data_IF_500294703183
#
_entry.id   IF_500294703183
#
_cell.length_a   1.000
_cell.length_b   1.000
_cell.length_c   1.000
_cell.angle_alpha   90.00
_cell.angle_beta   90.00
_cell.angle_gamma   90.00
#
_symmetry.space_group_name_H-M   'P 1'
#
loop_
_entity.id
_entity.type
_entity.pdbx_description
1 polymer ?
#
# COMPACT_ATOMS: atom_id res chain seq x y z
N UNK A 1 22.75 32.82 -15.78
CA UNK A 1 21.59 31.24 -15.88
C UNK A 1 22.28 30.33 -15.36
N UNK A 2 21.45 29.85 -15.31
CA UNK A 2 21.66 28.03 -14.02
C UNK A 2 22.17 27.04 -15.46
N UNK A 3 23.79 27.02 -15.52
CA UNK A 3 24.49 26.27 -16.14
C UNK A 3 24.28 24.94 -16.26
N UNK A 4 24.20 24.41 -14.87
CA UNK A 4 23.63 23.19 -15.23
C UNK A 4 22.17 22.38 -15.37
N UNK A 5 21.35 23.77 -15.67
CA UNK A 5 19.83 22.83 -16.14
C UNK A 5 19.72 22.88 -17.58
N UNK A 6 20.84 23.95 -18.78
CA UNK A 6 21.43 23.62 -19.57
C UNK A 6 21.57 22.76 -20.52
N UNK A 7 22.61 21.70 -19.40
CA UNK A 7 23.42 21.01 -19.41
C UNK A 7 22.19 19.74 -19.26
N UNK A 8 21.34 20.02 -18.14
CA UNK A 8 20.52 18.48 -17.90
C UNK A 8 19.47 18.33 -19.26
N UNK A 9 19.35 19.88 -19.65
CA UNK A 9 17.75 19.42 -20.88
C UNK A 9 18.81 19.75 -22.41
N UNK A 10 20.01 19.53 -22.63
CA UNK A 10 21.10 19.07 -24.00
C UNK A 10 20.80 17.01 -23.25
N UNK A 11 21.20 17.14 -22.47
CA UNK A 11 21.47 15.42 -22.28
C UNK A 11 19.47 14.58 -22.33
N UNK A 12 19.09 15.69 -21.76
CA UNK A 12 17.31 15.04 -22.13
C UNK A 12 16.94 14.88 -24.13
N UNK A 13 17.23 15.94 -24.50
CA UNK A 13 17.51 15.19 -25.95
C UNK A 13 17.83 13.65 -26.67
N UNK A 14 18.31 13.35 -25.82
CA UNK A 14 19.22 11.94 -26.27
C UNK A 14 18.53 11.00 -25.92
N UNK A 15 17.32 11.00 -24.62
CA UNK A 15 16.01 10.22 -24.23
C UNK A 15 15.13 10.01 -25.07
N UNK A 16 14.23 8.87 -25.02
CA UNK A 16 13.21 9.11 -25.46
C UNK A 16 12.00 9.65 -24.94
N UNK A 17 11.16 10.31 -25.61
CA UNK A 17 10.13 10.73 -24.85
C UNK A 17 8.68 9.50 -24.74
N UNK A 18 9.05 9.50 -26.17
CA UNK A 18 7.82 8.14 -26.73
C UNK A 18 7.53 6.90 -25.53
N UNK A 19 9.11 6.50 -24.94
CA UNK A 19 9.00 5.30 -24.03
C UNK A 19 8.43 6.43 -22.20
N UNK A 20 7.42 5.90 -21.97
CA UNK A 20 6.48 6.02 -20.76
C UNK A 20 7.40 5.98 -19.19
N UNK A 21 8.54 4.96 -19.29
CA UNK A 21 8.98 4.33 -18.49
C UNK A 21 10.38 5.93 -18.09
N UNK A 22 10.73 5.52 -19.39
CA UNK A 22 11.90 6.91 -19.81
C UNK A 22 11.49 8.64 -19.74
N UNK A 23 10.31 8.69 -19.61
CA UNK A 23 9.58 9.68 -19.85
C UNK A 23 9.25 10.06 -18.29
N UNK A 24 8.86 9.33 -17.43
CA UNK A 24 8.33 9.53 -16.03
C UNK A 24 9.54 9.33 -15.25
N UNK A 25 10.70 8.57 -15.63
CA UNK A 25 11.80 9.21 -14.87
C UNK A 25 12.96 10.09 -14.67
N UNK A 26 12.59 10.42 -16.28
CA UNK A 26 13.01 11.76 -16.56
C UNK A 26 12.58 12.89 -15.56
N UNK A 27 11.23 13.09 -15.34
CA UNK A 27 10.25 13.65 -14.39
C UNK A 27 11.49 13.78 -13.32
N UNK A 28 11.16 12.63 -12.57
CA UNK A 28 11.91 12.47 -11.16
C UNK A 28 13.26 13.05 -10.96
N UNK A 29 13.98 12.77 -12.09
CA UNK A 29 15.64 12.84 -12.25
C UNK A 29 15.47 14.56 -12.44
N UNK A 30 14.44 14.98 -13.07
CA UNK A 30 14.68 16.66 -13.16
C UNK A 30 14.28 17.36 -12.26
N UNK A 31 13.11 16.66 -11.39
CA UNK A 31 12.91 17.34 -10.29
C UNK A 31 13.25 17.00 -8.90
N UNK A 32 14.17 16.17 -8.88
CA UNK A 32 14.91 15.87 -7.49
C UNK A 32 16.01 17.06 -7.65
N UNK A 33 16.65 17.52 -8.64
CA UNK A 33 17.74 18.83 -8.47
C UNK A 33 17.51 19.95 -8.72
N UNK A 34 16.63 19.74 -9.06
CA UNK A 34 16.27 21.29 -9.58
C UNK A 34 14.50 21.90 -9.18
N UNK A 35 14.00 20.98 -8.52
CA UNK A 35 12.47 21.26 -8.27
C UNK A 35 11.94 21.65 -9.23
N UNK A 36 10.86 22.83 -9.16
CA UNK A 36 9.95 22.90 -9.98
C UNK A 36 10.20 23.35 -11.25
N UNK A 37 11.74 24.20 -10.94
CA UNK A 37 12.39 25.51 -12.19
C UNK A 37 12.58 24.22 -12.93
N UNK A 38 12.77 22.85 -13.30
CA UNK A 38 13.17 22.17 -14.31
C UNK A 38 11.75 21.63 -15.35
N UNK A 39 10.81 22.09 -15.03
CA UNK A 39 9.46 22.05 -14.88
C UNK A 39 9.26 22.12 -16.76
N UNK A 40 9.57 23.12 -17.63
CA UNK A 40 9.54 24.09 -18.84
C UNK A 40 10.43 23.01 -19.66
N UNK A 41 12.05 22.98 -19.40
CA UNK A 41 12.74 21.80 -19.94
C UNK A 41 12.20 20.44 -20.13
N UNK A 42 11.64 19.59 -19.19
CA UNK A 42 10.97 18.84 -19.11
C UNK A 42 9.77 18.61 -20.23
N UNK A 43 8.63 19.36 -20.05
CA UNK A 43 7.54 19.86 -21.01
C UNK A 43 7.63 20.06 -22.59
N UNK A 44 9.02 20.54 -22.52
CA UNK A 44 9.49 21.18 -23.48
C UNK A 44 9.84 19.83 -24.46
N UNK A 45 11.02 18.84 -23.60
CA UNK A 45 11.10 17.97 -24.49
C UNK A 45 10.13 16.79 -24.44
N UNK A 46 8.90 16.68 -23.39
CA UNK A 46 7.58 15.67 -23.55
C UNK A 46 6.96 16.19 -24.92
N UNK A 47 6.96 17.29 -25.56
CA UNK A 47 6.24 17.84 -26.69
C UNK A 47 6.76 17.12 -28.18
N UNK A 48 7.94 16.11 -28.13
CA UNK A 48 8.66 15.69 -29.15
C UNK A 48 7.92 13.96 -29.13
N UNK A 49 6.85 13.44 -28.12
CA UNK A 49 5.98 12.44 -28.06
C UNK A 49 4.48 12.39 -28.74
N UNK A 50 4.30 11.84 -29.58
CA UNK A 50 2.61 11.47 -30.34
C UNK A 50 1.48 11.75 -29.47
N UNK A 51 1.88 10.90 -27.99
CA UNK A 51 1.30 10.92 -26.91
C UNK A 51 1.30 12.07 -26.29
N UNK A 52 1.90 12.92 -26.40
CA UNK A 52 1.74 14.54 -25.53
C UNK A 52 0.26 15.02 -25.01
N UNK A 53 0.40 15.15 -24.08
CA UNK A 53 -0.83 16.41 -23.54
C UNK A 53 -0.63 16.90 -22.50
N UNK A 54 -0.14 18.22 -22.33
CA UNK A 54 -0.10 19.28 -21.58
C UNK A 54 -0.88 19.19 -19.57
N UNK A 55 -2.13 18.80 -19.56
CA UNK A 55 -2.50 18.43 -18.65
C UNK A 55 -2.09 16.96 -17.91
N UNK A 56 -1.96 16.19 -18.49
CA UNK A 56 -1.05 15.05 -18.59
C UNK A 56 0.19 15.53 -17.91
N UNK A 57 0.79 16.05 -18.62
CA UNK A 57 2.30 16.16 -17.83
C UNK A 57 2.30 16.90 -16.98
N UNK A 58 1.64 17.71 -16.78
CA UNK A 58 1.75 18.79 -15.62
C UNK A 58 0.76 17.58 -14.30
N UNK A 59 -0.18 17.45 -14.58
CA UNK A 59 -0.64 16.36 -13.73
C UNK A 59 0.58 15.36 -13.14
N UNK A 60 1.39 14.46 -14.25
CA UNK A 60 2.65 13.64 -13.94
C UNK A 60 3.61 14.15 -13.07
N UNK A 61 4.34 15.54 -13.82
CA UNK A 61 4.95 16.30 -12.36
C UNK A 61 4.81 16.47 -11.04
N UNK A 62 3.27 16.62 -10.85
CA UNK A 62 2.98 17.27 -9.57
C UNK A 62 3.06 15.66 -9.15
N UNK A 63 2.59 14.63 -9.62
CA UNK A 63 2.68 13.41 -8.64
C UNK A 63 4.19 12.82 -8.43
N UNK A 64 5.12 13.54 -9.71
CA UNK A 64 6.63 12.66 -9.39
C UNK A 64 6.90 13.59 -7.92
N UNK A 65 7.43 12.26 -7.23
CA UNK A 65 8.22 12.42 -5.60
C UNK A 65 9.59 12.13 -6.16
N UNK A 66 10.77 12.91 -5.57
CA UNK A 66 11.86 12.40 -5.47
C UNK A 66 12.32 10.98 -4.70
N UNK A 67 12.14 9.87 -5.68
CA UNK A 67 12.20 8.68 -4.62
C UNK A 67 13.32 7.99 -5.28
N UNK A 68 13.67 6.39 -5.00
CA UNK A 68 14.01 5.78 -5.41
C UNK A 68 15.34 5.29 -6.41
N UNK A 69 16.78 6.33 -5.74
CA UNK A 69 17.91 6.27 -6.44
C UNK A 69 18.32 6.53 -7.56
N UNK A 70 17.76 7.30 -8.13
CA UNK A 70 17.25 7.59 -9.28
C UNK A 70 17.46 9.32 -9.42
N UNK A 71 18.89 9.96 -9.72
CA UNK A 71 19.56 10.94 -9.54
C UNK A 71 19.55 11.59 -10.74
N UNK A 72 20.04 13.32 -10.84
CA UNK A 72 20.17 13.66 -12.40
C UNK A 72 21.58 12.53 -12.80
N UNK A 73 22.54 12.38 -11.91
CA UNK A 73 23.63 11.60 -12.43
C UNK A 73 23.42 10.13 -13.22
N UNK A 74 21.91 9.50 -12.96
CA UNK A 74 21.53 8.53 -13.68
C UNK A 74 20.66 9.22 -15.36
N UNK A 75 20.32 10.52 -15.45
CA UNK A 75 19.95 11.01 -16.62
C UNK A 75 21.41 11.11 -17.42
N UNK A 76 22.11 11.39 -16.98
CA UNK A 76 23.37 11.88 -17.18
C UNK A 76 23.83 10.42 -18.27
N UNK A 77 24.14 9.60 -17.39
CA UNK A 77 24.66 8.26 -17.09
C UNK A 77 23.84 7.57 -18.34
N UNK A 78 22.16 7.64 -18.45
CA UNK A 78 21.76 7.30 -19.92
C UNK A 78 21.79 7.97 -21.18
N UNK A 79 22.03 9.47 -21.11
CA UNK A 79 22.01 10.15 -22.12
C UNK A 79 23.91 9.83 -22.57
N UNK A 80 24.38 9.59 -22.34
CA UNK A 80 25.83 9.29 -22.54
C UNK A 80 25.82 7.76 -23.02
N UNK A 81 24.93 6.65 -22.86
CA UNK A 81 24.84 5.55 -23.28
C UNK A 81 24.06 5.89 -25.20
N UNK A 82 23.53 6.60 -24.97
CA UNK A 82 22.87 6.93 -26.38
C UNK A 82 23.53 8.14 -27.41
N UNK A 83 24.74 8.25 -26.76
CA UNK A 83 25.98 9.20 -27.38
C UNK A 83 25.53 10.82 -27.09
N UNK A 84 25.14 11.38 -26.01
CA UNK A 84 25.08 12.36 -25.77
C UNK A 84 27.14 12.92 -25.27
N UNK A 85 27.36 14.00 -25.36
CA UNK A 85 28.83 14.24 -25.58
C UNK A 85 28.21 15.61 -24.16
N UNK A 86 28.88 15.38 -23.80
CA UNK A 86 28.66 16.56 -22.17
C UNK A 86 30.10 17.25 -22.52
N UNK A 87 29.71 18.37 -23.43
CA UNK A 87 30.44 19.53 -24.09
C UNK A 87 30.92 20.52 -22.36
N UNK A 88 30.73 20.09 -21.19
CA UNK A 88 31.01 20.65 -19.31
C UNK A 88 32.02 20.35 -19.14
N UNK A 89 32.84 20.96 -18.88
CA UNK A 89 33.96 20.13 -18.08
C UNK A 89 33.21 19.77 -16.42
N UNK A 90 32.77 18.42 -16.37
CA UNK A 90 32.05 18.37 -14.87
C UNK A 90 33.26 18.22 -14.25
N UNK A 91 32.86 19.14 -13.31
CA UNK A 91 33.33 19.06 -11.53
C UNK A 91 32.67 18.19 -11.03
N UNK A 92 33.62 17.21 -10.39
CA UNK A 92 32.71 16.05 -9.55
C UNK A 92 32.65 17.26 -8.25
N UNK A 93 31.55 17.14 -7.79
CA UNK A 93 30.92 17.44 -6.42
C UNK A 93 32.25 17.01 -5.27
N UNK A 94 32.73 18.51 -4.71
CA UNK A 94 33.87 18.14 -3.63
C UNK A 94 32.79 17.10 -2.74
N UNK A 95 33.63 16.13 -1.53
CA UNK A 95 32.93 15.70 -0.42
C UNK A 95 32.65 16.63 0.11
N UNK A 96 32.79 17.87 0.26
CA UNK A 96 31.91 18.44 1.35
C UNK A 96 30.16 18.78 0.68
N UNK A 97 30.24 19.11 -0.31
CA UNK A 97 29.36 19.42 -1.36
C UNK A 97 28.45 18.20 -1.28
N UNK A 98 28.55 16.94 -1.38
CA UNK A 98 27.65 15.76 -1.39
C UNK A 98 27.75 15.67 0.03
N UNK A 99 28.47 16.04 1.30
CA UNK A 99 28.36 15.70 2.42
C UNK A 99 27.23 16.51 2.61
N UNK A 100 26.89 17.65 2.11
CA UNK A 100 25.36 18.82 2.32
C UNK A 100 24.48 18.32 1.90
N UNK A 101 24.36 17.97 0.47
CA UNK A 101 23.59 17.20 -0.31
C UNK A 101 22.88 16.20 0.71
N UNK A 102 23.75 14.84 1.06
CA UNK A 102 23.42 13.97 1.95
C UNK A 102 22.43 14.20 3.29
N UNK A 103 23.01 15.32 4.02
CA UNK A 103 22.73 15.92 5.13
C UNK A 103 21.21 16.90 4.83
N UNK A 104 21.03 17.41 3.51
CA UNK A 104 19.59 18.07 3.18
C UNK A 104 18.57 17.14 3.27
N UNK A 105 19.07 16.00 1.98
CA UNK A 105 18.21 14.47 2.13
C UNK A 105 17.79 13.99 3.11
N UNK A 106 18.49 13.75 4.12
CA UNK A 106 18.12 13.76 5.52
C UNK A 106 17.09 14.31 6.27
N UNK A 107 17.74 15.25 6.28
CA UNK A 107 16.59 16.07 7.22
C UNK A 107 15.24 16.36 6.52
N UNK A 108 15.39 17.02 5.08
CA UNK A 108 14.00 16.44 4.51
C UNK A 108 13.23 15.51 4.82
N UNK A 109 14.11 14.09 5.06
CA UNK A 109 12.90 13.01 4.80
C UNK A 109 12.89 12.74 6.27
N UNK A 110 13.41 13.16 7.73
CA UNK A 110 13.13 13.20 9.06
C UNK A 110 11.98 14.26 9.60
N UNK A 111 11.87 15.21 8.41
CA UNK A 111 10.77 16.17 8.73
C UNK A 111 9.61 15.47 8.07
N UNK A 112 9.49 15.13 6.77
CA UNK A 112 8.70 14.37 6.02
C UNK A 112 7.67 13.10 7.09
N UNK A 113 9.24 12.25 7.81
CA UNK A 113 8.26 11.15 8.82
C UNK A 113 7.98 11.96 9.80
N UNK A 114 8.44 12.87 10.50
CA UNK A 114 8.23 13.39 11.42
C UNK A 114 6.46 14.08 11.63
N UNK A 115 6.19 14.65 10.46
CA UNK A 115 5.06 15.37 9.85
C UNK A 115 3.99 14.38 9.68
N UNK A 116 4.70 13.16 9.24
CA UNK A 116 3.48 12.09 9.07
C UNK A 116 2.81 11.70 10.00
N UNK A 117 4.46 11.20 11.02
CA UNK A 117 4.14 10.62 12.50
C UNK A 117 2.84 11.50 13.20
N UNK A 118 2.89 12.93 13.16
CA UNK A 118 2.13 14.27 13.80
C UNK A 118 0.26 13.46 12.99
N UNK A 119 0.02 13.35 11.65
CA UNK A 119 -0.72 13.41 11.22
C UNK A 119 -1.59 11.69 11.49
N UNK A 120 -0.59 10.80 11.60
CA UNK A 120 -1.18 9.53 11.81
C UNK A 120 -1.63 9.91 13.36
N UNK A 121 -0.82 10.32 14.40
CA UNK A 121 -1.40 10.03 15.59
C UNK A 121 -2.40 11.11 15.84
N UNK A 122 -2.74 12.11 15.31
CA UNK A 122 -4.25 12.84 15.05
C UNK A 122 -5.10 12.16 14.63
N UNK A 123 -4.61 11.44 13.53
CA UNK A 123 -6.40 10.49 13.39
C UNK A 123 -6.14 9.49 14.14
N UNK A 124 -4.92 8.89 15.01
CA UNK A 124 -5.70 8.00 16.08
C UNK A 124 -6.48 7.92 17.00
N UNK A 125 -6.16 9.53 17.85
CA UNK A 125 -6.88 10.31 18.60
C UNK A 125 -8.33 10.40 18.23
N UNK A 126 -8.27 10.73 17.18
CA UNK A 126 -9.94 10.80 16.33
C UNK A 126 -10.52 9.40 16.54
N UNK A 127 -9.66 8.31 16.17
CA UNK A 127 -10.33 7.15 15.58
C UNK A 127 -10.48 6.35 17.62
N UNK A 128 -9.44 6.33 17.94
CA UNK A 128 -10.15 6.16 19.66
C UNK A 128 -11.70 6.87 19.80
N UNK A 129 -11.61 7.87 19.95
CA UNK A 129 -12.55 9.11 20.51
C UNK A 129 -13.77 8.50 19.48
N UNK A 130 -13.89 8.15 18.37
CA UNK A 130 -15.30 7.56 17.72
C UNK A 130 -15.21 6.06 18.16
N UNK A 131 -14.10 5.56 18.06
CA UNK A 131 -14.11 4.31 19.04
C UNK A 131 -14.88 4.21 20.43
N UNK A 132 -14.69 4.72 21.57
CA UNK A 132 -14.99 4.95 22.51
C UNK A 132 -16.59 5.22 22.84
N UNK A 133 -17.05 6.38 21.66
CA UNK A 133 -18.53 6.63 21.75
C UNK A 133 -19.41 5.92 21.06
N UNK A 134 -18.90 4.83 19.61
CA UNK A 134 -19.92 3.82 19.25
C UNK A 134 -19.98 2.95 20.10
N UNK A 135 -21.82 2.44 19.45
CA UNK A 135 -22.34 1.01 20.53
C UNK A 135 -21.81 -0.06 20.01
N UNK A 136 -22.13 -0.97 21.18
CA UNK A 136 -21.82 -2.85 20.37
C UNK A 136 -22.87 -2.55 19.02
N UNK A 137 -21.67 -3.44 17.95
CA UNK A 137 -22.78 -3.67 17.01
C UNK A 137 -23.82 -4.73 16.75
N UNK A 138 -25.18 -4.32 16.41
CA UNK A 138 -26.32 -4.95 16.59
C UNK A 138 -26.21 -6.34 15.94
N UNK A 139 -26.00 -7.48 16.31
CA UNK A 139 -26.21 -8.67 15.72
C UNK A 139 -27.07 -9.12 14.33
N UNK A 140 -28.16 -8.07 14.48
CA UNK A 140 -28.87 -8.42 13.12
C UNK A 140 -28.36 -7.16 12.06
N UNK A 141 -27.04 -6.38 12.10
CA UNK A 141 -26.83 -5.72 11.11
C UNK A 141 -27.14 -6.42 9.64
N UNK A 142 -27.55 -6.00 8.72
CA UNK A 142 -27.46 -6.52 7.36
C UNK A 142 -25.86 -7.09 6.99
N UNK A 143 -24.95 -6.05 6.58
CA UNK A 143 -23.51 -7.33 6.48
C UNK A 143 -23.29 -8.29 7.21
N UNK A 144 -23.35 -8.32 8.69
CA UNK A 144 -23.10 -9.64 9.82
C UNK A 144 -24.20 -10.68 9.16
N UNK A 145 -25.16 -10.62 8.75
CA UNK A 145 -26.65 -11.21 8.84
C UNK A 145 -25.53 -11.68 7.26
N UNK A 146 -26.03 -11.12 6.31
CA UNK A 146 -25.21 -11.82 4.96
C UNK A 146 -24.30 -12.38 4.55
N UNK A 147 -23.39 -12.21 5.35
CA UNK A 147 -21.89 -12.96 5.80
C UNK A 147 -22.15 -13.95 6.70
N UNK A 148 -23.23 -14.00 7.11
CA UNK A 148 -23.26 -15.43 8.46
C UNK A 148 -21.94 -15.31 9.54
N UNK A 149 -21.54 -14.22 10.01
CA UNK A 149 -20.29 -13.83 10.94
C UNK A 149 -21.00 -13.20 12.27
N UNK A 150 -20.62 -13.66 13.76
CA UNK A 150 -20.95 -12.39 14.61
C UNK A 150 -20.35 -11.60 14.57
N UNK A 151 -21.02 -10.54 15.34
CA UNK A 151 -20.87 -9.51 15.91
C UNK A 151 -19.30 -8.91 16.81
N UNK A 152 -19.12 -10.05 16.91
CA UNK A 152 -17.26 -9.94 17.92
C UNK A 152 -17.33 -9.00 19.02
N UNK A 153 -15.94 -8.33 18.35
CA UNK A 153 -16.16 -6.89 18.86
C UNK A 153 -16.29 -5.83 18.56
N UNK A 154 -16.82 -5.77 17.11
CA UNK A 154 -17.24 -4.77 16.74
C UNK A 154 -18.48 -3.52 17.24
N UNK A 155 -18.45 -2.61 16.68
CA UNK A 155 -19.03 -1.68 16.91
C UNK A 155 -19.78 -0.85 15.75
N UNK A 156 -20.61 -0.17 16.56
CA UNK A 156 -21.67 0.55 15.18
C UNK A 156 -21.87 2.24 15.66
N UNK A 157 -22.18 3.10 14.64
CA UNK A 157 -22.75 3.96 14.37
C UNK A 157 -23.74 4.36 13.34
N UNK A 158 -24.97 4.61 14.31
CA UNK A 158 -25.73 4.61 12.82
C UNK A 158 -26.06 3.19 12.62
N UNK A 159 -26.24 3.21 11.26
CA UNK A 159 -26.05 1.81 10.57
C UNK A 159 -24.73 1.65 10.06
N UNK A 160 -23.53 2.00 10.23
CA UNK A 160 -22.31 1.42 10.17
C UNK A 160 -21.86 0.63 10.92
N UNK A 161 -21.19 -0.21 10.71
CA UNK A 161 -20.24 -0.93 11.59
C UNK A 161 -18.51 -0.40 11.40
N UNK A 162 -17.72 -0.61 12.70
CA UNK A 162 -16.93 0.26 13.23
C UNK A 162 -15.74 -1.04 13.47
N UNK A 163 -15.31 -1.58 12.43
CA UNK A 163 -13.85 -2.03 13.11
C UNK A 163 -12.67 -1.49 13.26
N UNK A 164 -12.05 -1.85 14.34
CA UNK A 164 -10.86 -1.64 14.79
C UNK A 164 -9.85 -2.13 13.84
N UNK A 165 -8.52 -1.25 13.56
CA UNK A 165 -7.53 -1.33 13.57
C UNK A 165 -5.91 -1.05 14.15
N UNK A 166 -5.29 -1.83 14.74
CA UNK A 166 -4.28 -1.91 15.65
C UNK A 166 -2.81 -2.21 14.65
N UNK A 167 -2.09 -1.35 15.36
CA UNK A 167 -0.97 -1.88 15.52
C UNK A 167 -0.20 -1.84 16.32
N UNK A 168 1.30 -2.41 16.63
CA UNK A 168 2.31 -2.47 17.87
C UNK A 168 1.84 -1.18 18.72
N UNK A 169 1.35 -0.08 18.17
CA UNK A 169 1.65 1.14 19.19
C UNK A 169 -0.10 1.38 19.78
N UNK A 170 -0.90 -0.36 19.68
CA UNK A 170 -2.27 -0.02 20.10
C UNK A 170 -3.06 0.62 18.48
N UNK A 171 -4.72 0.88 19.04
CA UNK A 171 -5.30 1.27 18.04
C UNK A 171 -5.21 2.96 17.00
N UNK A 172 -4.98 2.76 15.91
CA UNK A 172 -4.27 3.68 15.08
C UNK A 172 -5.30 4.22 14.14
N UNK A 173 -6.34 3.02 13.61
CA UNK A 173 -7.33 3.60 12.46
C UNK A 173 -8.55 2.42 12.57
N UNK A 174 -9.91 3.06 11.75
CA UNK A 174 -10.82 1.87 12.02
C UNK A 174 -10.91 1.92 10.23
N UNK A 175 -11.73 1.11 9.92
CA UNK A 175 -12.58 0.63 8.60
C UNK A 175 -14.20 0.55 8.92
N UNK A 176 -14.69 1.02 8.41
CA UNK A 176 -16.04 1.58 8.44
C UNK A 176 -16.67 0.66 7.37
N UNK A 177 -17.89 -0.21 7.51
CA UNK A 177 -18.13 -1.03 6.45
C UNK A 177 -19.73 -0.55 6.79
N UNK A 178 -20.31 -0.67 5.25
CA UNK A 178 -21.73 0.18 5.19
C UNK A 178 -22.57 -0.95 5.46
N UNK A 179 -23.95 -1.21 5.00
CA UNK A 179 -24.92 -2.52 5.40
C UNK A 179 -24.79 -3.16 4.06
N UNK A 180 -24.62 -2.05 2.88
CA UNK A 180 -24.34 -2.84 1.37
C UNK A 180 -23.21 -3.61 1.47
N UNK A 181 -21.91 -3.70 2.13
CA UNK A 181 -20.72 -4.45 2.15
C UNK A 181 -19.94 -3.16 1.84
N UNK A 182 -20.23 -1.90 1.14
CA UNK A 182 -18.92 -0.68 1.20
C UNK A 182 -18.06 -0.72 2.37
N UNK A 183 -16.93 -0.91 1.87
CA UNK A 183 -15.88 -0.37 3.09
C UNK A 183 -14.89 0.75 2.69
N UNK A 184 -14.18 1.56 3.79
CA UNK A 184 -13.58 2.39 4.04
C UNK A 184 -13.06 2.56 4.79
N UNK A 185 -11.45 3.23 5.45
CA UNK A 185 -10.68 3.60 5.81
C UNK A 185 -10.67 4.67 6.57
N UNK A 186 -10.78 4.98 8.01
CA UNK A 186 -10.71 6.65 8.35
C UNK A 186 -9.46 7.61 7.92
N UNK A 187 -10.46 8.38 7.04
CA UNK A 187 -9.22 8.84 6.04
C UNK A 187 -7.89 9.77 6.85
N UNK A 188 -6.67 9.45 6.29
CA UNK A 188 -5.68 10.09 6.72
C UNK A 188 -4.89 8.98 8.06
N UNK A 189 -5.71 8.55 8.21
CA UNK A 189 -4.70 7.62 9.52
C UNK A 189 -4.12 6.29 8.50
N UNK A 190 -3.48 5.71 9.61
CA UNK A 190 -2.31 4.67 9.07
C UNK A 190 -2.87 3.46 8.73
N UNK A 191 -2.68 2.97 7.65
CA UNK A 191 -3.31 1.70 7.20
C UNK A 191 -1.84 0.57 6.91
N UNK A 192 -0.86 1.02 6.43
CA UNK A 192 0.41 0.03 6.16
C UNK A 192 0.58 -0.53 7.79
N UNK A 193 1.30 -1.49 8.14
CA UNK A 193 1.41 -2.34 9.28
C UNK A 193 0.19 -2.80 10.35
N UNK A 194 -1.43 -2.13 9.90
CA UNK A 194 -2.03 -1.90 10.69
C UNK A 194 -3.37 -3.18 10.83
N UNK A 195 -3.62 -3.67 11.51
CA UNK A 195 -4.81 -4.51 11.33
C UNK A 195 -5.94 -4.81 12.00
N UNK A 196 -7.18 -5.66 11.47
CA UNK A 196 -8.00 -5.61 12.44
C UNK A 196 -7.82 -7.56 13.68
N UNK A 197 -7.69 -6.93 14.70
CA UNK A 197 -7.40 -8.32 15.09
C UNK A 197 -8.64 -9.20 16.04
N UNK A 198 -8.97 -10.18 15.77
CA UNK A 198 -9.47 -11.40 16.36
C UNK A 198 -9.18 -12.48 17.28
N UNK A 199 -9.79 -12.34 18.41
CA UNK A 199 -9.32 -13.98 19.25
C UNK A 199 -8.30 -13.41 20.14
N UNK A 200 -7.54 -13.92 20.98
CA UNK A 200 -6.47 -13.80 21.59
C UNK A 200 -5.56 -14.84 20.95
N UNK A 201 -4.09 -14.04 20.60
CA UNK A 201 -3.16 -14.73 20.44
C UNK A 201 -2.59 -15.75 21.15
N UNK A 202 -2.06 -17.42 20.16
CA UNK A 202 -2.21 -18.67 21.03
C UNK A 202 -1.12 -19.08 20.00
N UNK A 203 -1.19 -20.12 20.16
CA UNK A 203 0.30 -20.89 19.29
C UNK A 203 -0.06 -21.32 17.47
N UNK A 204 -1.18 -21.54 17.50
CA UNK A 204 -1.39 -21.13 16.01
C UNK A 204 -1.56 -19.53 15.67
N UNK A 205 -1.60 -18.76 14.82
CA UNK A 205 -2.28 -17.32 14.44
C UNK A 205 -2.58 -17.36 12.61
N UNK A 206 -3.68 -16.85 12.52
CA UNK A 206 -4.25 -16.96 10.68
C UNK A 206 -4.09 -15.77 10.38
N UNK A 207 -3.61 -15.32 9.59
CA UNK A 207 -3.61 -13.94 9.01
C UNK A 207 -4.29 -13.98 7.41
N UNK A 208 -5.56 -13.15 6.99
CA UNK A 208 -6.25 -13.32 6.10
C UNK A 208 -6.54 -11.45 5.88
N UNK A 209 -6.86 -11.53 4.45
CA UNK A 209 -6.85 -10.16 3.85
C UNK A 209 -8.56 -9.67 4.53
N UNK A 210 -9.87 -10.08 4.25
CA UNK A 210 -10.73 -9.48 4.98
C UNK A 210 -10.95 -9.57 6.29
N UNK A 211 -12.24 -8.97 7.01
CA UNK A 211 -12.76 -8.79 8.20
C UNK A 211 -13.35 -10.28 8.30
N UNK A 212 -14.63 -10.37 7.41
CA UNK A 212 -15.46 -11.45 7.05
C UNK A 212 -14.68 -13.41 7.33
N UNK A 213 -14.13 -12.69 6.55
CA UNK A 213 -12.98 -14.34 6.08
C UNK A 213 -12.23 -14.53 7.29
N UNK A 214 -11.91 -13.30 8.15
CA UNK A 214 -11.52 -13.48 9.72
C UNK A 214 -12.20 -13.80 10.45
N UNK A 215 -13.49 -13.27 10.45
CA UNK A 215 -14.30 -13.27 11.65
C UNK A 215 -14.66 -15.40 11.27
N UNK A 216 -14.72 -15.65 10.02
CA UNK A 216 -15.55 -17.10 9.42
C UNK A 216 -14.24 -17.76 10.12
N UNK A 217 -13.09 -17.50 9.66
CA UNK A 217 -12.03 -18.51 10.23
C UNK A 217 -11.81 -18.57 11.77
N UNK A 218 -12.26 -17.49 12.25
CA UNK A 218 -12.54 -17.41 13.87
C UNK A 218 -13.72 -18.43 14.51
N UNK A 219 -14.67 -18.14 13.95
CA UNK A 219 -16.02 -18.76 14.38
C UNK A 219 -15.64 -20.75 14.09
N UNK A 220 -15.09 -21.24 13.36
CA UNK A 220 -14.18 -22.26 12.75
C UNK A 220 -13.85 -22.94 13.59
N UNK A 221 -12.26 -21.94 14.31
CA UNK A 221 -11.16 -22.92 14.57
C UNK A 221 -10.62 -22.16 15.75
N UNK A 222 -11.20 -20.91 16.16
CA UNK A 222 -11.23 -20.37 17.70
C UNK A 222 -9.66 -20.25 17.59
N UNK A 223 -8.62 -19.58 16.51
CA UNK A 223 -7.37 -19.07 16.53
C UNK A 223 -7.77 -17.83 16.27
N UNK A 224 -6.35 -16.97 16.53
CA UNK A 224 -6.35 -15.87 16.41
C UNK A 224 -6.44 -15.49 14.96
N UNK A 225 -7.02 -14.30 14.74
CA UNK A 225 -6.95 -13.77 13.14
C UNK A 225 -6.47 -12.62 13.13
N UNK A 226 -5.67 -12.45 12.39
CA UNK A 226 -5.14 -10.95 11.87
C UNK A 226 -5.64 -10.73 10.76
N UNK A 227 -6.51 -9.84 10.66
CA UNK A 227 -7.02 -9.44 9.26
C UNK A 227 -6.08 -8.26 8.62
N UNK A 228 -5.50 -7.85 7.23
CA UNK A 228 -4.83 -7.25 6.85
C UNK A 228 -5.32 -6.00 6.47
N UNK A 229 -6.64 -6.17 6.14
CA UNK A 229 -8.22 -5.22 5.22
C UNK A 229 -7.43 -5.30 3.61
N UNK A 230 -6.24 -5.55 3.27
CA UNK A 230 -6.10 -5.14 2.14
C UNK A 230 -4.85 -6.28 1.84
N UNK A 231 -4.88 -6.87 0.05
CA UNK A 231 -3.34 -7.30 -0.26
C UNK A 231 -2.70 -6.71 -0.02
N UNK A 232 -2.33 -5.60 0.11
CA UNK A 232 -1.21 -4.77 -0.21
C UNK A 232 -0.21 -4.76 1.11
N UNK A 233 -1.18 -4.90 2.17
CA UNK A 233 -0.71 -4.89 3.50
C UNK A 233 -0.32 -6.00 4.01
N UNK A 234 -1.06 -7.23 3.35
CA UNK A 234 -0.44 -9.27 4.07
C UNK A 234 1.21 -9.10 3.99
N UNK A 235 1.95 -8.92 3.73
CA UNK A 235 3.01 -8.66 3.50
C UNK A 235 3.79 -8.15 4.60
N UNK A 236 3.08 -7.06 5.01
CA UNK A 236 3.76 -5.99 6.24
C UNK A 236 3.17 -6.48 7.62
N UNK A 237 1.79 -7.30 7.72
CA UNK A 237 1.28 -7.27 9.17
C UNK A 237 1.79 -9.37 9.11
N UNK A 238 1.79 -10.17 7.88
CA UNK A 238 2.96 -11.29 7.72
C UNK A 238 4.29 -11.07 8.86
N UNK A 239 4.99 -10.35 8.06
CA UNK A 239 6.73 -9.97 8.86
C UNK A 239 6.40 -9.52 10.29
N UNK A 240 5.27 -8.33 10.18
CA UNK A 240 5.09 -8.18 12.07
C UNK A 240 4.89 -9.04 12.91
N UNK A 241 4.11 -9.99 12.57
CA UNK A 241 3.41 -11.04 13.37
C UNK A 241 4.59 -12.53 13.35
N UNK A 242 5.62 -12.63 12.42
CA UNK A 242 6.38 -13.39 12.58
C UNK A 242 7.47 -12.73 13.67
N UNK A 243 7.94 -11.61 13.70
CA UNK A 243 8.56 -11.26 14.71
C UNK A 243 8.08 -11.01 15.78
N UNK A 244 7.05 -10.96 15.67
CA UNK A 244 6.24 -11.06 17.16
C UNK A 244 5.86 -12.04 17.68
N UNK A 245 5.45 -13.18 17.07
CA UNK A 245 5.70 -14.60 17.23
C UNK A 245 6.47 -15.24 16.85
N UNK A 246 7.49 -15.44 17.21
CA UNK A 246 9.31 -16.56 16.13
C UNK A 246 8.42 -17.75 16.11
N UNK A 247 7.67 -18.19 17.47
CA UNK A 247 7.86 -19.85 17.47
C UNK A 247 5.84 -19.99 16.75
N UNK A 248 5.55 -19.30 16.94
CA UNK A 248 3.86 -19.33 16.78
C UNK A 248 3.82 -20.36 14.87
N UNK A 249 2.45 -21.55 14.69
CA UNK A 249 2.55 -21.73 13.44
C UNK A 249 1.75 -21.06 12.82
N UNK A 250 1.98 -20.12 11.55
CA UNK A 250 1.29 -18.54 11.17
C UNK A 250 0.77 -19.49 9.87
N UNK A 251 -0.79 -19.14 9.92
CA UNK A 251 -1.11 -19.90 8.20
C UNK A 251 -1.70 -18.25 7.87
N UNK A 252 -1.00 -18.16 6.31
CA UNK A 252 -2.25 -17.27 5.52
C UNK A 252 -3.00 -17.94 4.97
N UNK A 253 -4.10 -17.14 4.98
CA UNK A 253 -5.00 -17.30 4.44
C UNK A 253 -5.34 -16.79 3.25
N UNK A 254 -5.31 -16.95 2.31
CA UNK A 254 -5.43 -16.45 1.01
C UNK A 254 -6.77 -16.22 0.29
N UNK A 255 -7.13 -14.75 -0.25
CA UNK A 255 -8.60 -14.54 -1.30
C UNK A 255 -8.36 -15.31 -2.67
N UNK A 256 -8.86 -15.91 -3.24
CA UNK A 256 -8.56 -16.92 -4.31
C UNK A 256 -9.35 -15.34 -5.59
N UNK A 257 -9.35 -14.45 -5.64
CA UNK A 257 -9.29 -14.04 -6.85
C UNK A 257 -9.05 -14.50 -8.36
N UNK A 258 -9.96 -15.48 -8.72
CA UNK A 258 -9.72 -16.56 -9.64
C UNK A 258 -10.26 -15.98 -10.91
N UNK A 259 -11.49 -14.66 -10.88
CA UNK A 259 -11.54 -14.28 -11.96
C UNK A 259 -10.81 -12.61 -12.42
N UNK A 260 -10.02 -12.67 -11.10
CA UNK A 260 -8.79 -10.88 -11.77
C UNK A 260 -7.82 -11.78 -12.59
N UNK A 261 -7.40 -11.18 -13.18
CA UNK A 261 -6.23 -11.92 -14.28
C UNK A 261 -4.59 -11.91 -13.37
N UNK A 262 -4.32 -12.60 -13.08
CA UNK A 262 -3.10 -13.03 -12.14
C UNK A 262 -3.44 -13.36 -10.96
N UNK A 263 -4.42 -13.28 -10.38
CA UNK A 263 -5.16 -13.44 -9.19
C UNK A 263 -4.09 -12.70 -7.96
N UNK A 264 -4.82 -12.18 -7.76
CA UNK A 264 -3.80 -10.55 -6.94
C UNK A 264 -3.91 -11.34 -5.18
N UNK A 265 -4.86 -12.01 -4.78
CA UNK A 265 -5.15 -12.26 -3.60
C UNK A 265 -4.19 -13.47 -3.30
N UNK A 266 -4.46 -14.57 -4.01
CA UNK A 266 -3.43 -15.47 -3.98
C UNK A 266 -1.61 -15.23 -4.33
N UNK A 267 -1.53 -13.85 -4.93
CA UNK A 267 0.14 -13.94 -5.31
C UNK A 267 0.30 -12.92 -4.40
N UNK A 268 0.07 -12.23 -3.44
CA UNK A 268 0.12 -11.45 -2.48
C UNK A 268 0.37 -12.60 -0.99
N UNK A 269 -0.82 -13.48 -1.00
CA UNK A 269 -0.88 -14.63 0.29
C UNK A 269 0.52 -15.42 0.03
N UNK A 270 0.68 -15.99 -1.42
CA UNK A 270 2.32 -16.31 -1.86
C UNK A 270 3.47 -16.18 -1.39
N UNK A 271 3.34 -14.70 -1.65
CA UNK A 271 4.77 -14.19 -1.44
C UNK A 271 4.70 -14.01 0.00
N UNK A 272 3.88 -13.25 0.80
CA UNK A 272 3.94 -13.58 2.54
C UNK A 272 4.09 -14.18 3.09
N UNK A 273 3.49 -15.83 2.84
CA UNK A 273 3.98 -17.27 3.41
C UNK A 273 5.21 -17.16 3.06
N UNK A 274 5.91 -17.07 2.12
CA UNK A 274 7.42 -17.84 1.46
C UNK A 274 7.96 -16.39 2.31
N UNK A 275 7.83 -15.77 2.19
CA UNK A 275 8.63 -14.73 3.24
C UNK A 275 8.48 -14.58 4.77
N UNK A 276 8.03 -15.40 5.35
CA UNK A 276 8.23 -15.69 6.74
C UNK A 276 7.90 -17.43 7.24
N UNK A 277 8.10 -18.16 5.88
CA UNK A 277 8.14 -19.57 6.00
C UNK A 277 6.66 -19.95 6.98
N UNK A 278 5.28 -19.46 6.66
CA UNK A 278 3.90 -19.61 7.14
C UNK A 278 3.81 -20.73 6.49
N UNK A 279 2.24 -21.52 6.57
CA UNK A 279 2.03 -22.40 5.80
C UNK A 279 0.79 -21.21 4.90
N UNK A 280 0.46 -21.71 3.75
CA UNK A 280 -0.65 -21.42 2.82
C UNK A 280 -1.68 -21.66 2.26
N UNK A 281 -2.92 -21.44 3.12
CA UNK A 281 -4.00 -22.12 2.54
C UNK A 281 -4.98 -21.35 1.39
N UNK A 282 -5.18 -21.78 0.62
CA UNK A 282 -6.00 -21.21 -0.18
C UNK A 282 -7.97 -21.73 -0.53
N UNK A 283 -8.72 -20.81 -0.82
CA UNK A 283 -9.97 -21.96 -0.95
C UNK A 283 -10.48 -22.46 -2.00
N UNK A 284 -10.75 -23.55 -2.08
CA UNK A 284 -10.93 -24.27 -3.44
C UNK A 284 -11.73 -24.27 -3.59
N UNK A 285 -12.88 -23.80 -5.18
CA UNK A 285 -13.86 -23.25 -5.56
C UNK A 285 -14.10 -24.19 -6.80
N UNK A 286 -15.23 -24.79 -6.86
CA UNK A 286 -15.50 -25.53 -8.33
C UNK A 286 -15.81 -24.43 -9.75
N UNK A 287 -15.22 -25.21 -10.38
CA UNK A 287 -15.44 -24.42 -11.81
C UNK A 287 -16.88 -24.22 -12.03
N UNK A 288 -16.40 -22.36 -12.39
CA UNK A 288 -17.30 -21.12 -12.61
C UNK A 288 -18.07 -20.61 -11.13
N UNK A 289 -17.48 -21.00 -10.14
CA UNK A 289 -18.38 -20.47 -8.52
C UNK A 289 -18.08 -19.10 -9.05
N UNK A 290 -18.31 -17.90 -8.65
CA UNK A 290 -18.14 -17.06 -8.31
C UNK A 290 -17.25 -16.32 -6.85
N UNK A 291 -17.26 -17.25 -5.96
CA UNK A 291 -16.85 -16.83 -4.23
C UNK A 291 -15.17 -16.95 -4.81
N UNK A 292 -14.93 -16.18 -4.07
CA UNK A 292 -13.23 -15.60 -3.88
C UNK A 292 -12.67 -16.06 -2.30
N UNK A 293 -13.24 -15.65 -1.51
CA UNK A 293 -12.79 -15.94 0.10
C UNK A 293 -13.66 -17.05 0.96
N UNK A 294 -12.28 -17.22 2.23
CA UNK A 294 -13.18 -17.91 2.76
C UNK A 294 -14.45 -17.95 3.68
N UNK A 295 -14.94 -17.08 3.45
CA UNK A 295 -16.15 -16.48 3.89
C UNK A 295 -17.49 -16.96 2.54
N UNK A 296 -17.17 -16.50 1.38
CA UNK A 296 -17.62 -17.62 0.39
C UNK A 296 -18.22 -18.40 0.31
N UNK A 297 -16.59 -19.30 0.47
CA UNK A 297 -16.67 -20.90 0.64
C UNK A 297 -17.25 -21.32 1.79
N UNK A 298 -17.06 -20.98 2.95
CA UNK A 298 -18.11 -21.79 3.98
C UNK A 298 -19.31 -21.35 3.76
N UNK A 299 -20.15 -20.04 3.31
CA UNK A 299 -21.32 -19.64 2.94
C UNK A 299 -21.57 -21.21 1.75
N UNK A 300 -20.91 -21.59 0.45
CA UNK A 300 -20.79 -22.20 -0.34
C UNK A 300 -21.64 -23.96 0.38
N UNK A 301 -20.28 -24.16 1.25
CA UNK A 301 -20.65 -25.44 1.92
C UNK A 301 -21.63 -25.65 2.98
N UNK A 302 -21.85 -24.89 3.52
CA UNK A 302 -23.01 -24.49 4.51
C UNK A 302 -24.66 -24.72 3.30
N UNK A 303 -24.50 -23.63 2.45
CA UNK A 303 -25.68 -24.70 1.13
C UNK A 303 -25.98 -25.86 0.88
N UNK A 304 -24.64 -25.93 0.24
CA UNK A 304 -24.76 -27.96 0.34
C UNK A 304 -24.96 -28.86 1.07
N UNK A 305 -24.52 -28.56 2.27
CA UNK A 305 -24.63 -29.51 3.56
C UNK A 305 -26.44 -29.23 4.05
N UNK A 306 -27.42 -27.93 3.16
CA UNK A 306 -28.12 -27.78 4.22
C UNK A 306 -29.38 -28.84 2.80
N UNK A 307 -29.03 -29.84 2.09
CA UNK A 307 -29.73 -30.22 0.82
C UNK A 307 -29.90 -31.62 1.34
#
# INVERSE_FOLDING_TARGET
MNTDIQRAQSALQYLDAHDRQEWYQAAMMLKAEFGDSAFDIWNEWSQQADSYNATDARHVWNSCKPTGGLSIGSLFYRAKQAGWQDSTEYTRPSPAELAQRALRRQLERQQAEAEQQQRHAAIAVKAARIWSTAAPANPEHPYLIAKQIERLHLRQMNDVLVVPMASMTGLVNLQFIQPDGGKRFLTGGQVAGACAVIGQPGDTLRICEGYATGATIYQLTGDAVFCALSASNLMAIARSMRLQYPDAHIVICADNDHQTPGNPGVTAARNAAAAIGAELMIPDFPDGHHGSDWNDYYLMEQAEGAI
#
